data_IF_045655585673
#
_entry.id   IF_045655585673
#
_cell.length_a   1.000
_cell.length_b   1.000
_cell.length_c   1.000
_cell.angle_alpha   90.00
_cell.angle_beta   90.00
_cell.angle_gamma   90.00
#
_symmetry.space_group_name_H-M   'P 1'
#
loop_
_entity.id
_entity.type
_entity.pdbx_description
1 polymer ?
#
# COMPACT_ATOMS: atom_id res chain seq x y z
N UNK A 1 15.98 -18.54 8.04
CA UNK A 1 16.89 -17.60 6.86
C UNK A 1 15.44 -16.48 6.67
N UNK A 2 14.42 -16.80 6.35
CA UNK A 2 13.26 -15.56 5.61
C UNK A 2 12.46 -15.06 6.46
N UNK A 3 12.62 -15.33 7.63
CA UNK A 3 11.95 -15.24 8.75
C UNK A 3 12.16 -14.04 9.63
N UNK A 4 12.57 -13.10 9.46
CA UNK A 4 13.38 -11.65 9.56
C UNK A 4 12.40 -10.61 8.85
N UNK A 5 12.19 -9.71 9.67
CA UNK A 5 11.20 -8.49 9.38
C UNK A 5 11.94 -7.11 8.12
N UNK A 6 13.24 -7.67 8.49
CA UNK A 6 14.40 -6.95 7.60
C UNK A 6 14.54 -7.46 6.28
N UNK A 7 14.55 -6.73 5.09
CA UNK A 7 14.52 -7.02 3.79
C UNK A 7 16.13 -7.64 3.49
N UNK A 8 16.03 -8.71 3.22
CA UNK A 8 16.93 -9.77 2.72
C UNK A 8 17.48 -10.12 1.60
N UNK A 9 18.26 -9.63 0.82
CA UNK A 9 18.20 -9.66 -0.62
C UNK A 9 19.61 -10.93 -0.58
N UNK A 10 18.98 -12.08 -1.60
CA UNK A 10 18.99 -13.36 -1.99
C UNK A 10 20.01 -13.36 -3.69
N UNK A 11 21.01 -13.90 -3.78
CA UNK A 11 21.81 -14.28 -5.24
C UNK A 11 21.40 -15.99 -5.24
N UNK A 12 21.07 -15.93 -6.67
CA UNK A 12 21.38 -17.30 -7.10
C UNK A 12 21.61 -17.09 -8.78
N UNK A 13 22.37 -18.14 -9.07
CA UNK A 13 22.98 -18.28 -10.34
C UNK A 13 21.54 -17.75 -11.70
N UNK A 14 20.67 -18.17 -11.58
CA UNK A 14 19.31 -17.81 -11.88
C UNK A 14 18.55 -16.60 -12.32
N UNK A 15 19.56 -15.56 -10.71
CA UNK A 15 18.63 -14.88 -10.58
C UNK A 15 18.82 -13.84 -9.41
N UNK A 16 18.25 -12.70 -8.66
CA UNK A 16 18.10 -12.37 -7.59
C UNK A 16 16.88 -11.87 -7.01
N UNK A 17 16.55 -11.91 -5.75
CA UNK A 17 15.24 -11.67 -4.66
C UNK A 17 15.52 -11.41 -3.50
N UNK A 18 14.75 -10.27 -3.23
CA UNK A 18 14.66 -10.16 -1.70
C UNK A 18 13.40 -10.78 -0.43
N UNK A 19 13.41 -10.75 0.16
CA UNK A 19 12.68 -11.40 1.35
C UNK A 19 12.63 -11.01 2.75
N UNK A 20 11.30 -10.71 3.44
CA UNK A 20 11.12 -10.53 4.49
C UNK A 20 9.90 -10.99 5.09
N UNK A 21 9.45 -11.09 6.11
CA UNK A 21 8.45 -11.40 6.95
C UNK A 21 7.36 -10.49 5.79
N UNK A 22 6.18 -10.70 5.56
CA UNK A 22 4.98 -10.15 5.17
C UNK A 22 4.73 -9.29 6.17
N UNK A 23 4.54 -9.37 7.07
CA UNK A 23 3.73 -8.40 8.50
C UNK A 23 3.82 -9.29 9.55
N UNK A 24 3.84 -9.15 10.72
CA UNK A 24 4.06 -9.24 12.01
C UNK A 24 2.74 -9.74 12.63
N UNK A 25 1.56 -10.25 11.77
CA UNK A 25 0.71 -10.62 11.75
C UNK A 25 0.47 -12.10 11.20
N UNK A 26 0.90 -12.16 10.47
CA UNK A 26 1.16 -13.63 9.55
C UNK A 26 2.42 -14.33 8.77
N UNK A 27 2.32 -15.96 9.04
CA UNK A 27 3.70 -16.88 8.33
C UNK A 27 3.82 -16.31 7.07
N UNK A 28 3.44 -15.54 6.63
CA UNK A 28 3.86 -15.37 5.21
C UNK A 28 4.92 -14.52 4.97
N UNK A 29 5.52 -14.90 3.86
CA UNK A 29 7.04 -14.41 3.35
C UNK A 29 6.88 -13.19 1.83
N UNK A 30 6.94 -12.06 2.22
CA UNK A 30 6.94 -11.49 1.20
C UNK A 30 8.22 -11.65 -0.24
N UNK A 31 7.93 -11.74 -0.86
CA UNK A 31 8.82 -12.23 -2.22
C UNK A 31 8.80 -11.13 -3.33
N UNK A 32 10.03 -10.24 -3.54
CA UNK A 32 10.78 -9.27 -4.43
C UNK A 32 11.16 -10.04 -5.47
N UNK A 33 11.17 -9.91 -6.44
CA UNK A 33 11.92 -10.55 -7.43
C UNK A 33 12.76 -8.97 -8.25
N UNK A 34 14.08 -9.65 -8.14
CA UNK A 34 14.81 -8.05 -8.20
C UNK A 34 15.58 -9.03 -10.45
N UNK A 35 15.73 -9.67 -9.95
CA UNK A 35 16.41 -10.34 -11.46
C UNK A 35 16.20 -11.40 -11.74
N UNK A 36 15.44 -11.97 -12.80
CA UNK A 36 15.48 -13.81 -13.26
C UNK A 36 13.88 -14.01 -13.59
N UNK A 37 14.06 -14.67 -14.27
CA UNK A 37 12.60 -15.27 -15.18
C UNK A 37 12.20 -16.48 -14.28
N UNK A 38 11.27 -17.09 -14.92
CA UNK A 38 10.40 -18.29 -14.70
C UNK A 38 11.35 -18.87 -14.17
N UNK A 39 12.14 -19.93 -14.27
CA UNK A 39 13.23 -20.68 -13.76
C UNK A 39 13.57 -20.10 -12.03
N UNK A 40 13.78 -18.65 -12.15
CA UNK A 40 13.82 -18.31 -10.60
C UNK A 40 12.56 -18.59 -9.94
N UNK A 41 11.66 -18.34 -10.97
CA UNK A 41 9.98 -18.17 -10.54
C UNK A 41 9.83 -20.10 -9.57
N UNK A 42 9.64 -20.83 -10.35
CA UNK A 42 9.80 -22.32 -10.38
C UNK A 42 10.94 -22.65 -9.30
N UNK A 43 11.83 -22.19 -9.24
CA UNK A 43 13.07 -22.63 -8.06
C UNK A 43 12.18 -22.22 -6.56
N UNK A 44 11.95 -20.82 -6.74
CA UNK A 44 11.27 -19.89 -5.33
C UNK A 44 10.01 -20.78 -4.98
N UNK A 45 9.76 -21.15 -5.97
CA UNK A 45 7.73 -22.24 -5.48
C UNK A 45 8.19 -23.48 -4.73
N UNK A 46 9.59 -24.17 -5.51
CA UNK A 46 9.94 -25.47 -5.31
C UNK A 46 10.21 -25.37 -3.56
N UNK A 47 11.49 -24.11 -3.05
CA UNK A 47 11.44 -23.84 -2.13
C UNK A 47 10.77 -23.73 -0.82
N UNK A 48 9.33 -23.08 -1.28
CA UNK A 48 8.37 -22.88 -0.50
C UNK A 48 7.69 -24.25 -0.46
N UNK A 49 7.24 -25.10 -1.02
CA UNK A 49 7.03 -26.33 -1.17
C UNK A 49 7.98 -27.35 -0.37
N UNK A 50 9.45 -27.26 -0.31
CA UNK A 50 10.29 -28.35 0.26
C UNK A 50 10.24 -27.63 1.97
N UNK A 51 10.01 -26.72 2.04
CA UNK A 51 10.14 -25.54 4.22
C UNK A 51 8.90 -25.72 4.24
N UNK A 52 7.29 -26.01 3.63
CA UNK A 52 6.19 -25.40 3.94
C UNK A 52 6.07 -23.94 4.25
N UNK A 53 6.88 -23.33 3.37
CA UNK A 53 6.88 -22.01 3.31
C UNK A 53 5.89 -21.12 2.35
N UNK A 54 5.43 -20.33 2.40
CA UNK A 54 4.38 -19.31 1.98
C UNK A 54 4.79 -18.10 1.56
N UNK A 55 4.85 -17.75 -0.39
CA UNK A 55 5.61 -16.79 -0.64
C UNK A 55 4.67 -16.01 -1.12
N UNK A 56 4.69 -14.62 -0.83
CA UNK A 56 3.61 -13.84 -1.61
C UNK A 56 4.70 -12.68 -2.10
N UNK A 57 4.08 -12.54 -3.03
CA UNK A 57 4.61 -11.72 -4.26
C UNK A 57 4.47 -10.19 -4.06
N UNK A 58 6.01 -9.25 -4.04
CA UNK A 58 5.63 -7.82 -4.42
C UNK A 58 4.31 -7.85 -5.41
N UNK A 59 3.67 -6.20 -5.62
CA UNK A 59 2.46 -5.97 -6.57
C UNK A 59 3.32 -5.97 -7.92
N UNK A 60 2.92 -7.07 -8.86
CA UNK A 60 3.09 -7.02 -10.24
C UNK A 60 2.25 -6.77 -11.26
N UNK A 61 3.09 -5.87 -12.26
CA UNK A 61 1.59 -5.01 -12.66
C UNK A 61 0.95 -6.67 -13.96
N UNK A 62 -0.27 -6.01 -13.51
CA UNK A 62 -1.25 -7.70 -14.32
C UNK A 62 -0.57 -7.66 -15.89
N UNK A 63 -0.43 -6.99 -16.83
CA UNK A 63 0.75 -7.58 -17.99
C UNK A 63 1.37 -8.09 -17.98
N UNK A 64 2.19 -7.81 -16.76
CA UNK A 64 4.06 -8.77 -16.25
C UNK A 64 3.38 -10.04 -15.97
N UNK A 65 1.89 -10.70 -15.49
CA UNK A 65 1.79 -11.80 -15.06
C UNK A 65 1.61 -13.42 -15.53
N UNK A 66 1.94 -13.10 -16.65
CA UNK A 66 2.07 -14.45 -17.99
C UNK A 66 3.43 -15.35 -17.33
N UNK A 67 4.51 -14.46 -17.04
CA UNK A 67 5.78 -15.65 -16.30
C UNK A 67 5.07 -15.83 -15.07
N UNK A 68 4.57 -15.57 -14.03
CA UNK A 68 4.26 -15.95 -12.61
C UNK A 68 3.28 -17.11 -12.88
N UNK A 69 1.92 -16.83 -13.83
CA UNK A 69 1.30 -17.72 -13.90
C UNK A 69 1.24 -19.17 -14.19
N UNK A 70 2.57 -18.69 -15.97
CA UNK A 70 3.29 -20.27 -16.63
C UNK A 70 4.76 -20.91 -15.23
N UNK A 71 4.74 -20.27 -14.38
CA UNK A 71 5.80 -20.93 -13.58
C UNK A 71 5.09 -21.62 -11.91
N UNK A 72 3.54 -21.69 -12.44
CA UNK A 72 2.61 -22.12 -11.77
C UNK A 72 2.47 -21.47 -9.94
N UNK A 73 2.59 -20.11 -10.11
CA UNK A 73 2.25 -18.73 -9.08
C UNK A 73 0.76 -19.16 -9.46
N UNK A 74 0.11 -18.54 -8.48
CA UNK A 74 -1.58 -18.33 -7.88
C UNK A 74 -1.85 -16.92 -8.35
N UNK A 75 -2.76 -16.35 -8.21
CA UNK A 75 -2.84 -15.37 -8.40
C UNK A 75 -3.68 -14.96 -6.33
N UNK A 76 -3.37 -13.98 -5.72
CA UNK A 76 -3.11 -13.92 -4.28
C UNK A 76 -4.25 -13.35 -3.83
N UNK A 77 -4.23 -12.08 -4.40
CA UNK A 77 -4.99 -10.50 -4.53
C UNK A 77 -4.73 -9.79 -5.65
N UNK A 78 -5.56 -8.99 -5.96
CA UNK A 78 -5.83 -7.81 -6.81
C UNK A 78 -6.02 -6.57 -6.50
N UNK A 79 -5.31 -5.43 -7.10
CA UNK A 79 -5.45 -4.47 -6.76
C UNK A 79 -5.34 -3.17 -7.94
N UNK A 80 -6.92 -2.34 -7.86
CA UNK A 80 -7.23 -2.07 -9.18
C UNK A 80 -6.23 -0.48 -9.12
N UNK A 81 -5.91 0.60 -9.49
CA UNK A 81 -4.78 1.39 -9.19
C UNK A 81 -6.38 2.89 -9.55
N UNK A 82 -6.22 3.49 -9.08
CA UNK A 82 -6.98 5.14 -8.93
C UNK A 82 -6.23 6.10 -9.30
N UNK A 83 -6.63 7.25 -10.21
CA UNK A 83 -5.92 8.50 -10.01
C UNK A 83 -7.07 9.23 -10.10
N UNK A 84 -6.35 10.54 -9.25
CA UNK A 84 -7.49 11.94 -9.37
C UNK A 84 -6.15 12.96 -10.12
N UNK A 85 -6.70 13.25 -11.11
CA UNK A 85 -6.29 14.81 -11.79
C UNK A 85 -6.40 15.97 -10.54
N UNK A 86 -5.37 16.68 -10.05
CA UNK A 86 -5.61 17.66 -9.67
C UNK A 86 -5.54 18.97 -10.15
N UNK A 87 -5.33 18.76 -11.51
CA UNK A 87 -5.00 20.14 -12.41
C UNK A 87 -6.55 20.75 -13.01
N UNK A 88 -7.44 19.38 -12.74
CA UNK A 88 -8.95 19.96 -13.13
C UNK A 88 -9.56 19.95 -12.04
N UNK A 89 -9.53 20.04 -10.64
CA UNK A 89 -9.98 20.42 -9.14
C UNK A 89 -10.04 22.05 -9.11
N UNK A 90 -10.98 22.39 -9.07
CA UNK A 90 -11.34 23.65 -8.05
C UNK A 90 -10.51 23.68 -6.54
N UNK A 91 -10.04 24.48 -6.69
CA UNK A 91 -9.37 24.65 -5.31
C UNK A 91 -10.19 25.23 -4.70
N UNK A 92 -10.71 24.63 -2.98
CA UNK A 92 -11.80 25.10 -2.13
C UNK A 92 -10.54 25.51 -1.48
N UNK A 93 -10.38 26.83 -0.79
CA UNK A 93 -9.76 27.53 0.20
C UNK A 93 -10.69 26.97 1.46
N UNK A 94 -9.92 25.54 2.01
CA UNK A 94 -10.27 24.90 3.05
C UNK A 94 -9.19 25.89 4.34
N UNK A 95 -9.83 25.88 5.71
CA UNK A 95 -9.41 26.52 6.76
C UNK A 95 -8.35 25.29 7.41
N UNK A 96 -7.04 25.58 7.60
CA UNK A 96 -6.20 24.70 7.74
C UNK A 96 -6.04 23.36 7.88
N UNK A 97 -5.67 22.64 7.32
CA UNK A 97 -5.61 20.86 7.47
C UNK A 97 -4.11 20.87 8.31
N UNK A 98 -4.24 20.07 9.44
CA UNK A 98 -3.73 19.31 10.01
C UNK A 98 -2.61 18.48 9.17
N UNK A 99 -1.58 18.93 9.06
CA UNK A 99 -0.44 17.87 8.34
C UNK A 99 0.22 17.72 9.05
N UNK A 100 1.71 16.87 9.09
CA UNK A 100 2.60 16.73 9.63
C UNK A 100 3.54 15.67 8.69
N UNK A 101 4.74 16.12 8.76
CA UNK A 101 5.56 15.10 8.31
C UNK A 101 5.80 13.69 8.77
N UNK A 102 5.55 13.01 7.41
CA UNK A 102 5.51 11.09 8.21
C UNK A 102 6.76 10.59 8.64
N UNK A 103 7.19 10.18 9.32
CA UNK A 103 8.98 9.93 9.48
C UNK A 103 8.49 8.88 10.69
N UNK A 104 9.79 8.16 11.31
CA UNK A 104 9.99 7.07 12.31
C UNK A 104 9.06 7.29 13.37
N UNK A 105 8.85 8.33 14.02
CA UNK A 105 8.58 8.82 15.16
C UNK A 105 6.87 9.09 15.49
N UNK A 106 6.52 8.84 13.88
CA UNK A 106 4.64 8.66 13.76
C UNK A 106 4.48 7.20 13.74
N UNK A 107 5.61 6.49 13.96
CA UNK A 107 5.18 4.90 13.37
C UNK A 107 4.41 4.70 14.63
N UNK A 108 5.05 4.48 16.12
CA UNK A 108 4.53 3.85 17.39
C UNK A 108 2.93 4.83 17.71
N UNK A 109 2.83 5.97 17.00
CA UNK A 109 1.42 5.83 17.60
C UNK A 109 0.44 5.40 16.81
N UNK A 110 0.82 4.76 15.22
CA UNK A 110 0.08 4.83 14.28
C UNK A 110 -0.43 2.65 14.18
N UNK A 111 0.53 2.49 14.75
CA UNK A 111 0.22 0.99 14.73
C UNK A 111 -0.90 0.26 15.42
N UNK A 112 -0.79 0.80 16.73
CA UNK A 112 -2.05 0.21 17.37
C UNK A 112 -3.38 0.64 16.25
N UNK A 113 -3.68 1.81 16.00
CA UNK A 113 -4.70 2.38 14.86
C UNK A 113 -4.92 1.61 13.63
N UNK A 114 -3.42 1.34 13.06
CA UNK A 114 -3.98 0.60 11.48
C UNK A 114 -3.83 -1.04 12.12
N UNK A 115 -4.00 -1.62 13.16
CA UNK A 115 -4.32 -2.75 13.57
C UNK A 115 -5.75 -2.84 13.73
N UNK A 116 -6.50 -1.50 14.05
CA UNK A 116 -7.76 -1.84 14.53
C UNK A 116 -8.75 -1.67 12.94
N UNK A 117 -7.90 -1.06 12.44
CA UNK A 117 -8.42 -0.41 10.97
C UNK A 117 -8.62 -1.61 9.76
N UNK A 118 -7.43 -2.36 9.67
CA UNK A 118 -7.15 -3.39 8.68
C UNK A 118 -7.15 -4.75 9.29
N UNK A 119 -7.30 -5.70 8.01
CA UNK A 119 -7.08 -7.11 8.61
C UNK A 119 -5.74 -7.80 8.51
N UNK A 120 -5.54 -8.91 9.47
CA UNK A 120 -4.34 -9.17 9.66
C UNK A 120 -3.16 -9.25 8.10
N UNK A 121 -3.59 -9.65 6.95
CA UNK A 121 -3.03 -10.27 6.02
C UNK A 121 -2.34 -8.64 5.51
N UNK A 122 -3.34 -7.32 5.82
CA UNK A 122 -2.84 -5.91 5.07
C UNK A 122 -2.39 -5.01 6.30
N UNK A 123 -2.29 -5.30 7.20
CA UNK A 123 -1.69 -4.87 8.56
C UNK A 123 -0.46 -4.28 8.17
N UNK A 124 -0.28 -3.31 8.34
CA UNK A 124 1.69 -2.43 8.62
C UNK A 124 2.46 -2.80 9.84
N UNK A 125 3.26 -3.59 9.69
CA UNK A 125 4.56 -3.40 10.65
C UNK A 125 5.26 -2.25 10.49
N UNK A 126 6.19 -2.32 11.84
CA UNK A 126 7.08 -1.31 12.09
C UNK A 126 7.69 -1.05 10.72
N UNK A 127 8.54 -2.30 9.86
CA UNK A 127 9.40 -2.71 8.99
C UNK A 127 8.59 -2.02 7.76
N UNK A 128 7.10 -2.18 7.69
CA UNK A 128 6.15 -2.18 6.31
C UNK A 128 5.76 -0.09 6.66
N UNK A 129 6.03 0.19 7.57
CA UNK A 129 5.59 1.79 7.72
C UNK A 129 6.86 2.69 7.37
N UNK A 130 8.26 1.79 8.04
CA UNK A 130 9.59 1.86 7.28
C UNK A 130 9.75 2.26 5.64
N UNK A 131 9.65 1.28 5.06
CA UNK A 131 9.34 0.81 3.42
C UNK A 131 8.52 2.06 3.18
N UNK A 132 7.01 1.80 3.65
CA UNK A 132 6.29 3.48 3.34
C UNK A 132 7.27 4.78 3.29
N UNK A 133 7.99 5.30 3.92
CA UNK A 133 8.75 6.26 4.48
C UNK A 133 9.83 6.43 2.99
N UNK A 134 10.44 5.03 2.65
CA UNK A 134 11.76 5.03 2.09
C UNK A 134 10.97 5.16 0.71
N UNK A 135 10.06 5.01 0.29
CA UNK A 135 9.34 5.17 -0.98
C UNK A 135 9.25 5.95 -1.78
N UNK A 136 8.77 7.22 -0.81
CA UNK A 136 9.07 8.36 -1.65
C UNK A 136 9.91 9.60 -1.05
N UNK A 137 9.86 10.41 -1.53
CA UNK A 137 11.18 11.19 -1.34
C UNK A 137 10.43 12.36 0.00
N UNK A 138 8.93 12.57 -0.13
CA UNK A 138 8.75 13.33 1.26
C UNK A 138 7.25 12.59 1.67
N UNK A 139 6.93 12.33 2.65
CA UNK A 139 5.46 11.76 3.30
C UNK A 139 4.88 12.55 4.06
N UNK A 140 3.84 12.83 4.18
CA UNK A 140 2.91 13.70 4.79
C UNK A 140 1.92 12.50 5.71
N UNK A 141 1.55 12.87 7.13
CA UNK A 141 0.74 12.44 7.85
C UNK A 141 -0.65 13.18 7.97
N UNK A 142 -1.69 12.52 7.90
CA UNK A 142 -3.05 13.60 8.04
C UNK A 142 -3.78 12.51 9.30
N UNK A 143 -3.92 13.13 10.14
CA UNK A 143 -4.89 12.49 11.69
C UNK A 143 -6.30 13.18 11.28
N UNK A 144 -6.99 12.16 11.73
CA UNK A 144 -8.42 12.60 12.18
C UNK A 144 -8.67 12.10 13.28
N UNK A 145 -9.31 12.70 14.12
CA UNK A 145 -9.48 12.49 15.63
C UNK A 145 -11.12 13.01 16.13
N UNK A 146 -11.47 12.31 16.99
CA UNK A 146 -13.22 12.31 17.47
C UNK A 146 -12.90 12.38 18.76
N UNK A 147 -13.26 13.61 19.90
CA UNK A 147 -13.46 13.95 21.30
C UNK A 147 -11.67 13.54 21.70
N UNK A 148 -10.69 13.91 21.02
CA UNK A 148 -9.47 13.47 21.37
C UNK A 148 -9.03 12.21 20.96
N UNK A 149 -9.65 11.17 20.51
CA UNK A 149 -9.30 10.30 19.90
C UNK A 149 -8.86 9.99 18.65
N UNK A 150 -8.04 9.45 18.53
CA UNK A 150 -7.04 9.47 17.02
C UNK A 150 -8.16 8.14 16.05
N UNK A 151 -8.91 8.44 15.24
CA UNK A 151 -9.56 7.65 14.81
C UNK A 151 -9.77 6.97 13.12
N UNK A 152 -8.33 7.70 12.63
CA UNK A 152 -8.24 7.65 11.20
C UNK A 152 -7.10 8.45 10.79
N UNK A 153 -6.40 7.74 9.70
CA UNK A 153 -5.31 8.31 9.49
C UNK A 153 -5.33 8.06 7.38
N UNK A 154 -3.93 9.09 7.33
CA UNK A 154 -3.67 8.61 5.98
C UNK A 154 -2.41 9.07 5.71
N UNK A 155 -1.78 8.68 5.01
CA UNK A 155 -0.59 8.98 4.38
C UNK A 155 -0.13 9.13 2.79
N UNK A 156 0.14 10.48 2.56
CA UNK A 156 0.40 11.05 1.27
C UNK A 156 2.12 10.71 0.78
N UNK A 157 2.10 10.07 0.05
CA UNK A 157 3.44 10.33 -0.29
C UNK A 157 3.65 10.93 -1.82
N UNK A 158 5.00 11.73 -1.74
CA UNK A 158 5.05 12.32 -3.06
C UNK A 158 6.98 11.83 -4.14
N UNK A 159 6.68 11.94 -5.15
CA UNK A 159 8.11 11.88 -5.88
C UNK A 159 7.63 13.37 -6.83
N UNK A 160 8.72 14.10 -6.88
CA UNK A 160 8.10 15.35 -7.63
C UNK A 160 7.09 16.26 -7.74
N UNK A 161 6.35 15.80 -8.80
CA UNK A 161 4.80 16.43 -9.12
C UNK A 161 4.30 15.46 -8.76
N UNK A 162 4.12 14.24 -8.69
CA UNK A 162 3.44 13.39 -8.22
C UNK A 162 3.20 12.86 -6.75
N UNK A 163 1.83 12.40 -6.26
CA UNK A 163 1.82 11.39 -5.40
C UNK A 163 0.99 10.64 -4.86
N UNK A 164 1.15 9.99 -4.11
CA UNK A 164 0.68 8.54 -3.69
C UNK A 164 -0.07 7.98 -2.52
N UNK A 165 -1.06 7.75 -2.74
CA UNK A 165 -2.15 8.06 -1.47
C UNK A 165 -2.08 6.54 -0.87
N UNK A 166 -0.36 6.10 0.05
CA UNK A 166 -0.57 4.97 0.15
C UNK A 166 -0.90 4.55 1.39
N UNK A 167 -1.53 4.76 2.62
CA UNK A 167 -1.97 4.39 3.40
C UNK A 167 -3.52 5.27 3.61
N UNK A 168 -4.51 4.93 3.76
CA UNK A 168 -5.86 5.46 4.45
C UNK A 168 -6.93 4.33 4.89
N UNK A 169 -7.51 4.39 5.99
CA UNK A 169 -7.72 4.38 6.96
C UNK A 169 -8.96 4.95 7.57
N UNK A 170 -10.03 5.12 8.25
CA UNK A 170 -10.90 5.14 9.65
C UNK A 170 -11.17 4.03 10.41
N UNK A 171 -11.07 4.21 11.46
CA UNK A 171 -11.28 2.84 12.18
C UNK A 171 -12.89 2.52 12.11
N UNK A 172 -13.14 1.55 12.68
CA UNK A 172 -14.09 0.37 11.90
C UNK A 172 -15.88 0.98 12.57
N UNK A 173 -15.50 1.46 13.87
CA UNK A 173 -16.51 2.02 14.50
C UNK A 173 -16.98 3.64 14.12
N UNK A 174 -16.25 3.94 13.55
CA UNK A 174 -16.43 5.52 13.17
C UNK A 174 -16.82 5.84 11.46
N UNK A 175 -16.60 4.06 10.89
CA UNK A 175 -17.17 4.41 9.17
C UNK A 175 -18.34 5.27 9.11
N UNK A 176 -18.81 5.35 7.70
CA UNK A 176 -20.61 5.41 7.46
C UNK A 176 -20.54 7.13 7.79
N UNK A 177 -19.73 7.60 8.87
CA UNK A 177 -20.30 8.52 9.46
C UNK A 177 -19.44 10.20 8.86
N UNK A 178 -19.24 10.08 7.63
CA UNK A 178 -18.17 11.08 6.95
C UNK A 178 -16.82 11.43 6.96
N UNK A 179 -16.28 10.47 8.20
CA UNK A 179 -14.66 10.81 8.36
C UNK A 179 -13.92 10.69 7.19
N UNK A 180 -14.30 9.69 6.62
CA UNK A 180 -13.40 9.33 5.57
C UNK A 180 -13.54 9.98 4.07
N UNK A 181 -14.85 10.87 3.87
CA UNK A 181 -14.83 12.03 3.41
C UNK A 181 -14.00 13.26 3.58
N UNK A 182 -13.93 13.20 4.36
CA UNK A 182 -13.25 14.59 4.97
C UNK A 182 -11.94 14.37 5.20
N UNK A 183 -11.46 13.30 5.72
CA UNK A 183 -9.98 12.78 5.44
C UNK A 183 -9.52 12.95 4.21
N UNK A 184 -10.15 12.31 3.24
CA UNK A 184 -9.78 12.60 2.07
C UNK A 184 -9.69 14.30 1.20
N UNK A 185 -11.14 14.78 1.46
CA UNK A 185 -10.71 16.10 0.93
C UNK A 185 -9.67 16.87 1.95
N UNK A 186 -9.02 16.58 3.23
CA UNK A 186 -7.46 16.94 3.40
C UNK A 186 -6.58 16.70 2.59
N UNK A 187 -6.44 15.36 2.45
CA UNK A 187 -5.60 15.21 1.36
C UNK A 187 -5.44 16.19 -0.10
N UNK A 188 -6.63 15.63 -0.51
CA UNK A 188 -6.95 16.47 -1.89
C UNK A 188 -6.26 18.00 -1.83
N UNK A 189 -6.89 18.76 -0.72
CA UNK A 189 -7.11 19.97 -0.87
C UNK A 189 -5.19 20.03 -0.56
N UNK A 190 -5.02 19.54 0.35
CA UNK A 190 -3.08 19.52 0.18
C UNK A 190 -2.15 19.24 -0.70
N UNK A 191 -2.48 18.48 -1.40
CA UNK A 191 -1.73 18.10 -2.80
C UNK A 191 -2.31 19.42 -3.85
N UNK A 192 -3.13 19.66 -3.41
CA UNK A 192 -3.55 20.83 -4.68
C UNK A 192 -3.16 21.91 -4.21
N UNK A 193 -2.41 22.76 -2.87
CA UNK A 193 -1.90 23.56 -2.19
C UNK A 193 -0.59 23.17 -2.67
N UNK A 194 0.20 22.00 -2.57
CA UNK A 194 1.77 21.29 -3.06
C UNK A 194 1.78 21.44 -4.44
N UNK A 195 0.61 22.09 -5.62
CA UNK A 195 0.83 21.97 -6.73
C UNK A 195 1.23 20.37 -7.39
N UNK A 196 0.82 19.53 -6.54
CA UNK A 196 0.91 18.15 -7.60
C UNK A 196 -0.41 18.23 -8.48
N UNK A 197 0.60 16.96 -9.27
CA UNK A 197 -0.23 16.98 -11.06
C UNK A 197 -1.25 15.65 -10.63
N UNK A 198 -1.65 14.94 -9.39
CA UNK A 198 -1.78 14.11 -9.31
C UNK A 198 -2.10 13.34 -8.02
N UNK A 199 -2.92 12.55 -7.43
CA UNK A 199 -3.36 10.94 -6.66
C UNK A 199 -3.28 10.19 -7.15
N UNK A 200 -2.55 9.33 -7.09
CA UNK A 200 -2.74 7.67 -7.36
C UNK A 200 -3.18 6.96 -6.13
N UNK A 201 -3.65 5.58 -5.81
CA UNK A 201 -3.61 5.11 -5.06
C UNK A 201 -3.94 3.64 -5.91
N UNK A 202 -3.89 2.66 -4.64
CA UNK A 202 -4.21 1.22 -4.96
C UNK A 202 -5.70 0.55 -4.30
N UNK A 203 -6.35 -0.27 -4.51
CA UNK A 203 -7.38 -0.58 -3.52
C UNK A 203 -8.04 -1.88 -4.04
N UNK A 204 -8.19 -3.10 -3.29
CA UNK A 204 -9.10 -4.32 -3.51
C UNK A 204 -10.10 -3.86 -4.55
N UNK A 205 -10.59 -4.78 -5.44
CA UNK A 205 -12.09 -5.18 -6.02
C UNK A 205 -13.02 -4.71 -5.32
N UNK A 206 -12.34 -5.67 -4.66
CA UNK A 206 -14.15 -5.97 -3.23
C UNK A 206 -13.65 -4.78 -2.21
N UNK A 207 -13.01 -3.79 -2.23
CA UNK A 207 -13.35 -3.11 -1.19
C UNK A 207 -14.32 -1.81 -1.57
N UNK A 208 -15.51 -2.31 -1.68
CA UNK A 208 -16.55 -1.79 -2.52
C UNK A 208 -16.84 -0.04 -1.25
N UNK A 209 -16.55 -0.05 -0.19
CA UNK A 209 -16.61 0.91 0.82
C UNK A 209 -15.75 2.25 0.08
N UNK A 210 -14.09 1.96 0.02
CA UNK A 210 -13.11 2.41 -0.55
C UNK A 210 -13.42 3.07 -2.12
N UNK A 211 -13.61 1.82 -2.55
CA UNK A 211 -13.85 2.56 -4.12
C UNK A 211 -15.00 3.76 -4.28
N UNK A 212 -16.09 3.07 -3.65
CA UNK A 212 -17.15 4.50 -3.68
C UNK A 212 -16.93 5.63 -3.22
N UNK A 213 -16.39 5.58 -1.74
CA UNK A 213 -15.38 7.07 -1.69
C UNK A 213 -14.60 7.49 -2.28
N UNK A 214 -13.75 6.72 -2.95
CA UNK A 214 -12.82 7.53 -4.18
C UNK A 214 -13.37 8.12 -5.44
N UNK A 215 -14.58 7.07 -5.95
CA UNK A 215 -15.16 7.19 -7.15
C UNK A 215 -15.85 8.63 -7.21
N UNK A 216 -16.56 8.94 -6.01
CA UNK A 216 -17.18 9.80 -5.25
C UNK A 216 -16.41 11.19 -5.35
N UNK A 217 -15.45 11.16 -4.71
CA UNK A 217 -14.47 12.07 -4.65
C UNK A 217 -14.00 12.95 -6.30
N UNK A 218 -14.06 11.61 -7.20
CA UNK A 218 -14.09 11.79 -8.66
C UNK A 218 -12.65 11.56 -8.99
N UNK A 219 -11.96 10.63 -8.28
CA UNK A 219 -11.00 9.30 -8.33
C UNK A 219 -11.40 8.55 -9.88
N UNK A 220 -10.47 8.25 -10.75
CA UNK A 220 -11.00 7.25 -12.07
C UNK A 220 -10.10 6.08 -11.96
N UNK A 221 -10.76 4.78 -12.27
CA UNK A 221 -9.74 3.82 -12.13
C UNK A 221 -9.27 4.22 -13.42
N UNK A 222 -7.73 3.55 -13.26
CA UNK A 222 -6.80 3.61 -14.56
C UNK A 222 -6.78 2.28 -14.93
N UNK A 223 -5.75 2.28 -16.61
CA UNK A 223 -5.97 0.75 -17.20
C UNK A 223 -4.69 -0.17 -16.96
N UNK A 224 -3.94 0.42 -15.19
CA UNK A 224 -3.18 -0.42 -14.70
C UNK A 224 -3.82 -1.07 -13.47
N UNK A 225 -3.34 -2.36 -13.61
CA UNK A 225 -3.69 -3.27 -12.33
C UNK A 225 -2.56 -3.67 -11.79
N UNK A 226 -2.80 -4.45 -10.07
CA UNK A 226 -1.51 -5.05 -10.01
C UNK A 226 -1.96 -6.23 -9.30
N UNK A 227 -1.30 -7.63 -8.78
CA UNK A 227 -1.82 -8.65 -8.82
C UNK A 227 -0.50 -8.61 -7.74
N UNK A 228 -0.88 -9.58 -6.79
CA UNK A 228 0.02 -10.65 -5.74
C UNK A 228 0.06 -11.62 -5.99
N UNK A 229 1.02 -12.51 -6.19
CA UNK A 229 0.97 -13.56 -6.50
C UNK A 229 1.14 -14.62 -5.06
N UNK A 230 0.70 -15.57 -4.85
CA UNK A 230 1.08 -16.70 -4.07
C UNK A 230 2.23 -17.98 -4.57
N UNK A 231 2.63 -18.87 -4.12
CA UNK A 231 3.70 -19.49 -4.23
C UNK A 231 3.12 -20.92 -3.86
N UNK A 232 1.58 -21.12 -3.11
CA UNK A 232 1.16 -21.99 -3.15
C UNK A 232 -0.10 -22.68 -4.12
#
# INVERSE_FOLDING_TARGET
>A
MYLTNDKQRHRLLIGSYNTRKWNDYSSLIYFEKIYGGKPLLKKIKSIGLENNIEFHSAMVQENMSGQWVSSGWVESSKLNVLSFDLRKCKYQETESFHVEDFNQNSIDDLLPLDQRIFDAYWRNSKAGFIETIESCNRNYLFKKYFDKELIGYAILGSTRNFSFLQRFGISKDYQNSGYGSSLLNDVVNFAKSKKFVNIRLNTQPNNTAAQNLYLKKGFKLTNTNYVIFSSS
#
